data_IF_797179171310
#
_entry.id   IF_797179171310
#
_cell.length_a   1.000
_cell.length_b   1.000
_cell.length_c   1.000
_cell.angle_alpha   90.00
_cell.angle_beta   90.00
_cell.angle_gamma   90.00
#
_symmetry.space_group_name_H-M   'P 1'
#
loop_
_entity.id
_entity.type
_entity.pdbx_description
1 polymer ?
#
# COMPACT_ATOMS: atom_id res chain seq x y z
N UNK A 1 -59.16 37.46 36.02
CA UNK A 1 -58.62 36.70 36.80
C UNK A 1 -57.62 36.06 36.65
N UNK A 2 -55.98 36.32 38.17
CA UNK A 2 -55.27 35.53 37.83
C UNK A 2 -55.48 33.63 37.93
N UNK A 3 -54.40 33.08 37.19
CA UNK A 3 -52.83 32.97 37.84
C UNK A 3 -52.16 32.18 36.29
N UNK A 4 -50.95 32.23 36.09
CA UNK A 4 -49.68 32.68 36.77
C UNK A 4 -48.58 32.63 35.39
N UNK A 5 -47.38 33.01 35.89
CA UNK A 5 -46.17 31.84 34.78
C UNK A 5 -45.83 30.65 35.06
N UNK A 6 -45.17 30.05 34.32
CA UNK A 6 -44.25 28.95 34.74
C UNK A 6 -42.81 28.70 33.73
N UNK A 7 -41.45 28.44 34.11
CA UNK A 7 -40.75 28.31 34.01
C UNK A 7 -40.21 26.65 33.91
N UNK A 8 -40.23 26.13 33.23
CA UNK A 8 -39.33 24.56 32.88
C UNK A 8 -38.96 24.15 31.54
N UNK A 9 -37.89 23.53 31.70
CA UNK A 9 -37.52 23.04 30.22
C UNK A 9 -36.29 23.16 29.89
N UNK A 10 -35.42 23.64 30.25
CA UNK A 10 -33.90 23.44 29.45
C UNK A 10 -33.42 22.32 30.08
N UNK A 11 -33.61 21.09 29.35
CA UNK A 11 -33.35 19.24 29.79
C UNK A 11 -33.48 18.22 29.01
N UNK A 12 -33.08 18.88 27.98
CA UNK A 12 -33.30 17.83 26.49
C UNK A 12 -31.80 17.82 25.69
N UNK A 13 -30.90 17.34 26.30
CA UNK A 13 -29.61 16.97 25.94
C UNK A 13 -30.11 15.30 25.76
N UNK A 14 -30.62 15.00 24.77
CA UNK A 14 -30.41 13.65 25.12
C UNK A 14 -28.25 13.46 25.32
N UNK A 15 -28.00 12.65 26.44
CA UNK A 15 -27.34 12.09 26.59
C UNK A 15 -26.82 10.93 25.21
N UNK A 16 -25.76 11.28 24.67
CA UNK A 16 -25.05 10.24 23.54
C UNK A 16 -24.79 9.06 24.50
N UNK A 17 -25.34 7.98 24.54
CA UNK A 17 -24.99 6.72 24.83
C UNK A 17 -23.47 6.73 25.07
N UNK A 18 -22.93 6.32 26.31
CA UNK A 18 -21.43 6.14 26.23
C UNK A 18 -21.24 4.96 25.56
N UNK A 19 -20.51 5.24 24.19
CA UNK A 19 -19.95 4.02 23.46
C UNK A 19 -19.08 3.43 23.46
N UNK A 20 -18.03 3.76 24.81
CA UNK A 20 -16.99 3.43 25.18
C UNK A 20 -17.22 2.11 26.35
N UNK A 21 -17.93 1.84 26.92
CA UNK A 21 -18.59 0.32 27.68
C UNK A 21 -19.13 -0.95 27.23
N UNK A 22 -19.41 -1.25 25.57
CA UNK A 22 -19.40 -2.31 25.08
C UNK A 22 -18.63 -3.43 24.43
N UNK A 23 -18.58 -4.71 24.90
CA UNK A 23 -17.42 -5.49 24.62
C UNK A 23 -17.52 -5.70 22.74
N UNK A 24 -16.03 -5.24 22.56
CA UNK A 24 -15.45 -4.80 21.19
C UNK A 24 -16.55 -5.56 19.98
N UNK A 25 -17.51 -4.88 19.95
CA UNK A 25 -18.49 -5.39 18.00
C UNK A 25 -17.61 -5.62 17.14
N UNK A 26 -17.06 -6.24 16.86
CA UNK A 26 -16.46 -6.84 15.50
C UNK A 26 -17.22 -6.40 14.68
N UNK A 27 -16.84 -5.20 14.34
CA UNK A 27 -16.98 -4.00 12.91
C UNK A 27 -16.15 -4.29 11.88
N UNK A 28 -16.92 -4.39 10.62
CA UNK A 28 -16.47 -4.79 9.58
C UNK A 28 -16.83 -3.87 8.58
N UNK A 29 -15.95 -2.98 8.46
CA UNK A 29 -14.45 -2.59 8.55
C UNK A 29 -14.42 -1.92 10.34
N UNK A 30 -13.30 -2.53 11.32
CA UNK A 30 -13.30 -1.97 12.40
C UNK A 30 -12.82 -0.57 12.31
N UNK A 31 -13.80 0.38 13.29
CA UNK A 31 -13.62 1.48 13.89
C UNK A 31 -11.97 1.75 14.57
N UNK A 32 -11.47 2.40 13.70
CA UNK A 32 -9.65 2.97 14.42
C UNK A 32 -10.01 3.87 15.40
N UNK A 33 -8.94 3.80 16.31
CA UNK A 33 -8.47 4.64 17.39
C UNK A 33 -8.23 6.18 17.18
N UNK A 34 -7.49 6.44 15.78
CA UNK A 34 -6.91 7.94 15.23
C UNK A 34 -7.29 7.60 13.81
N UNK A 35 -7.53 8.50 13.43
CA UNK A 35 -7.33 9.08 12.00
C UNK A 35 -6.02 7.95 11.05
N UNK A 36 -6.48 7.73 9.85
CA UNK A 36 -5.55 6.77 9.12
C UNK A 36 -5.13 7.75 7.79
N UNK A 37 -3.86 7.67 7.91
CA UNK A 37 -2.93 8.62 6.57
C UNK A 37 -2.33 7.64 5.65
N UNK A 38 -2.77 7.52 4.51
CA UNK A 38 -1.89 6.76 3.27
C UNK A 38 -0.65 7.93 2.98
N UNK A 39 0.59 7.55 3.45
CA UNK A 39 1.86 7.99 2.64
C UNK A 39 1.96 7.86 1.40
N UNK A 40 1.31 8.34 0.44
CA UNK A 40 1.29 7.48 -1.02
C UNK A 40 0.74 9.13 -2.36
N UNK A 41 1.42 8.76 -3.71
CA UNK A 41 0.92 9.90 -4.13
C UNK A 41 0.10 9.18 -5.33
N UNK A 42 0.63 7.51 -4.83
CA UNK A 42 0.09 6.49 -5.77
C UNK A 42 -1.69 6.47 -6.02
N UNK A 43 -2.09 6.41 -7.09
CA UNK A 43 -3.53 6.76 -7.20
C UNK A 43 -4.18 4.97 -7.56
N UNK A 44 -3.09 4.16 -7.24
CA UNK A 44 -3.78 2.75 -7.70
C UNK A 44 -3.61 2.50 -5.80
N UNK A 45 -2.60 2.98 -5.14
CA UNK A 45 -2.79 2.21 -3.18
C UNK A 45 -3.33 3.22 -2.96
N UNK A 46 -4.42 4.69 -3.52
CA UNK A 46 -5.71 4.95 -3.01
C UNK A 46 -6.76 3.95 -3.45
N UNK A 47 -7.14 3.78 -4.40
CA UNK A 47 -8.11 3.19 -5.16
C UNK A 47 -8.29 1.58 -4.18
N UNK A 48 -7.06 1.18 -3.82
CA UNK A 48 -7.08 -0.11 -2.97
C UNK A 48 -7.45 0.26 -1.79
N UNK A 49 -7.26 1.64 -0.99
CA UNK A 49 -6.90 1.01 0.02
C UNK A 49 -8.97 1.77 0.56
N UNK A 50 -9.20 2.43 -0.27
CA UNK A 50 -10.72 2.59 -0.40
C UNK A 50 -11.76 1.41 -0.56
N UNK A 51 -11.31 0.34 -0.79
CA UNK A 51 -12.01 -0.77 -0.83
C UNK A 51 -11.95 -1.40 0.32
N UNK A 52 -11.22 -1.27 1.75
CA UNK A 52 -11.32 -1.70 2.88
C UNK A 52 -12.26 -0.90 4.17
N UNK A 53 -12.78 0.66 3.46
CA UNK A 53 -14.11 1.30 4.03
C UNK A 53 -13.73 1.77 5.20
N UNK A 54 -12.44 2.02 5.43
CA UNK A 54 -12.22 2.69 6.08
C UNK A 54 -11.73 4.40 5.97
N UNK A 55 -12.05 5.34 6.48
CA UNK A 55 -11.53 6.81 6.39
C UNK A 55 -10.22 7.24 6.35
N UNK A 56 -9.97 7.57 5.61
CA UNK A 56 -8.20 7.91 5.41
C UNK A 56 -8.15 9.52 4.86
N UNK A 57 -7.00 9.81 4.83
CA UNK A 57 -6.13 11.15 3.96
C UNK A 57 -5.23 10.47 3.44
N UNK A 58 -4.58 11.36 2.40
CA UNK A 58 -3.30 10.85 1.24
C UNK A 58 -2.18 12.00 2.08
N UNK A 59 -1.25 11.97 2.23
CA UNK A 59 -0.08 12.55 2.35
C UNK A 59 1.63 12.71 1.49
N UNK A 60 1.67 13.15 1.00
CA UNK A 60 2.78 12.78 -0.25
C UNK A 60 4.06 12.47 0.77
N UNK A 61 4.92 11.24 0.50
CA UNK A 61 6.09 11.46 1.51
C UNK A 61 7.11 12.32 0.69
N UNK A 62 8.12 13.26 1.53
CA UNK A 62 9.00 14.06 1.06
C UNK A 62 10.35 12.94 1.09
N UNK A 63 10.33 12.00 0.37
CA UNK A 63 11.11 10.60 0.54
C UNK A 63 11.84 10.38 -0.88
N UNK A 64 13.06 10.38 -1.14
CA UNK A 64 13.88 9.86 -2.24
C UNK A 64 14.14 8.78 -1.82
N UNK A 65 13.94 7.49 -3.44
CA UNK A 65 13.80 6.37 -3.14
C UNK A 65 15.78 6.16 -3.93
N UNK A 66 16.58 6.91 -3.23
CA UNK A 66 17.66 6.67 -3.52
C UNK A 66 18.76 5.03 -3.32
N UNK A 67 19.92 4.92 -3.74
CA UNK A 67 20.41 3.91 -3.53
C UNK A 67 20.93 3.65 -2.02
N UNK A 68 20.35 2.60 -1.75
CA UNK A 68 20.57 2.66 0.07
C UNK A 68 21.89 1.73 -0.25
N UNK A 69 23.46 1.78 0.40
CA UNK A 69 24.25 1.32 0.31
C UNK A 69 24.25 -0.08 1.47
N UNK A 70 24.66 -1.10 1.36
CA UNK A 70 24.71 -2.57 2.60
C UNK A 70 23.31 -3.11 2.31
N UNK A 71 21.91 -2.72 1.49
CA UNK A 71 20.97 -3.39 1.51
C UNK A 71 20.92 -4.18 0.42
N UNK A 72 20.26 -5.84 0.49
CA UNK A 72 19.95 -6.33 -0.57
C UNK A 72 18.75 -6.25 -1.26
N UNK A 73 19.01 -5.95 -2.78
CA UNK A 73 18.04 -5.63 -3.57
C UNK A 73 16.67 -6.27 -3.46
N UNK A 74 16.21 -7.28 -2.89
CA UNK A 74 14.74 -7.86 -2.43
C UNK A 74 14.04 -7.33 -0.82
N UNK A 75 15.05 -6.44 0.06
CA UNK A 75 15.14 -5.84 1.17
C UNK A 75 14.82 -4.26 0.99
N UNK A 76 15.04 -3.65 0.10
CA UNK A 76 14.52 -2.45 -0.72
C UNK A 76 13.55 -1.87 -0.27
N UNK A 77 12.13 -2.26 -1.02
CA UNK A 77 10.87 -2.05 -1.08
C UNK A 77 10.65 -2.13 0.87
N UNK A 78 11.43 -3.31 1.52
CA UNK A 78 10.89 -3.49 2.93
C UNK A 78 10.99 -1.80 3.75
N UNK A 79 12.33 -1.47 3.40
CA UNK A 79 13.35 -0.18 3.13
C UNK A 79 12.57 1.01 3.04
N UNK A 80 12.23 1.30 1.81
CA UNK A 80 11.38 2.28 1.61
C UNK A 80 10.18 2.52 2.10
N UNK A 81 9.49 1.30 2.08
CA UNK A 81 7.94 1.64 2.91
C UNK A 81 7.77 2.15 4.42
N UNK A 82 8.93 1.29 5.03
CA UNK A 82 9.45 2.20 6.54
C UNK A 82 9.63 3.67 6.37
N UNK A 83 10.29 4.53 5.61
CA UNK A 83 11.05 5.55 5.35
C UNK A 83 9.76 6.23 5.08
N UNK A 84 8.77 5.84 4.17
CA UNK A 84 7.98 6.68 3.45
C UNK A 84 6.85 7.03 4.65
N UNK A 85 6.74 6.19 5.78
CA UNK A 85 5.68 5.94 7.26
C UNK A 85 6.45 7.17 8.03
N UNK A 86 7.91 7.30 7.83
CA UNK A 86 8.73 7.84 9.09
C UNK A 86 8.48 9.27 8.76
N UNK A 87 8.85 9.54 7.27
CA UNK A 87 9.02 10.90 6.57
C UNK A 87 7.46 11.73 6.79
N UNK A 88 6.64 11.19 6.17
CA UNK A 88 5.29 11.93 6.57
C UNK A 88 5.00 12.14 8.36
N UNK A 89 5.44 11.27 9.18
CA UNK A 89 5.33 11.57 10.46
C UNK A 89 5.90 12.83 11.19
N UNK A 90 7.59 13.09 10.45
CA UNK A 90 8.08 14.26 10.62
C UNK A 90 7.64 15.43 10.36
N UNK A 91 7.24 15.41 8.77
CA UNK A 91 6.52 16.44 7.79
C UNK A 91 5.50 16.90 8.76
N UNK A 92 4.52 15.93 9.05
CA UNK A 92 2.95 16.76 9.59
C UNK A 92 3.17 16.52 11.05
N UNK A 93 4.42 16.84 11.76
CA UNK A 93 5.16 17.13 13.36
C UNK A 93 3.94 16.14 14.51
N UNK A 94 4.30 14.58 13.87
CA UNK A 94 3.64 13.39 15.01
C UNK A 94 2.62 13.83 15.04
N UNK A 95 1.74 13.53 14.27
CA UNK A 95 0.21 13.52 14.15
C UNK A 95 -0.53 12.27 15.64
N UNK A 96 -1.71 12.74 15.96
CA UNK A 96 -2.16 11.55 16.58
C UNK A 96 -3.20 11.23 15.34
N UNK A 97 -1.94 10.11 14.64
CA UNK A 97 -2.91 9.48 13.62
C UNK A 97 -1.89 8.06 13.17
N UNK A 98 -2.08 6.82 12.89
CA UNK A 98 -1.31 6.32 12.23
C UNK A 98 -1.30 6.08 10.71
N UNK A 99 0.12 6.05 10.42
CA UNK A 99 0.69 6.31 9.46
C UNK A 99 0.81 5.14 8.48
N UNK A 100 0.44 4.43 7.29
CA UNK A 100 0.43 3.82 6.36
C UNK A 100 0.89 3.83 5.32
N UNK A 101 1.92 3.42 4.55
CA UNK A 101 2.78 3.58 3.62
C UNK A 101 3.21 2.49 3.65
N UNK A 102 3.38 1.75 1.41
CA UNK A 102 3.74 1.10 0.80
C UNK A 102 4.89 1.69 -0.15
N UNK A 103 5.47 0.42 -0.71
CA UNK A 103 6.62 0.08 -2.16
C UNK A 103 6.43 -0.81 -2.62
N UNK A 104 7.33 -1.04 -3.73
CA UNK A 104 7.29 -2.08 -4.60
C UNK A 104 8.05 -2.17 -5.46
N UNK A 105 8.66 -3.56 -5.89
CA UNK A 105 9.62 -3.32 -7.38
C UNK A 105 9.70 -5.07 -7.85
N UNK A 106 9.89 -5.22 -8.68
CA UNK A 106 10.46 -6.20 -9.23
C UNK A 106 11.67 -6.68 -8.80
N UNK A 107 11.53 -8.09 -8.39
CA UNK A 107 13.11 -8.50 -7.79
C UNK A 107 13.13 -9.99 -9.11
N UNK A 108 14.24 -9.69 -9.90
CA UNK A 108 14.71 -10.44 -10.93
C UNK A 108 15.98 -10.72 -10.26
N UNK A 109 16.30 -12.35 -10.67
CA UNK A 109 17.13 -13.55 -10.42
C UNK A 109 17.96 -13.74 -11.75
N UNK A 110 19.47 -12.99 -11.67
CA UNK A 110 20.37 -12.99 -12.79
C UNK A 110 21.77 -13.88 -12.03
N UNK A 111 21.90 -15.12 -12.41
CA UNK A 111 22.56 -16.34 -11.71
C UNK A 111 22.31 -15.94 -10.20
N UNK A 112 23.25 -15.72 -9.72
CA UNK A 112 24.02 -15.54 -7.83
C UNK A 112 23.23 -14.17 -7.45
N UNK A 113 22.98 -13.41 -8.39
CA UNK A 113 22.61 -11.70 -8.30
C UNK A 113 21.36 -11.28 -8.20
N UNK A 114 20.84 -10.87 -7.30
CA UNK A 114 19.55 -10.36 -7.31
C UNK A 114 18.96 -8.28 -7.75
N UNK A 115 18.23 -8.30 -8.76
CA UNK A 115 18.60 -7.09 -8.87
C UNK A 115 17.01 -6.63 -8.90
N UNK A 116 16.87 -5.23 -8.42
CA UNK A 116 15.80 -4.92 -8.10
C UNK A 116 15.82 -3.82 -9.51
N UNK A 117 14.43 -3.77 -10.04
CA UNK A 117 13.80 -3.56 -11.21
C UNK A 117 12.79 -2.19 -11.09
N UNK A 118 13.03 -0.85 -10.64
CA UNK A 118 12.51 0.13 -10.62
C UNK A 118 11.49 0.69 -11.99
N UNK A 119 10.72 2.10 -12.29
CA UNK A 119 10.15 1.65 -13.14
C UNK A 119 10.98 2.19 -13.78
N UNK A 120 10.47 2.22 -15.35
CA UNK A 120 11.79 2.12 -16.61
C UNK A 120 11.43 4.00 -17.05
N UNK A 121 10.36 4.42 -17.01
CA UNK A 121 10.03 5.90 -17.67
C UNK A 121 10.20 6.54 -18.74
N UNK A 122 10.52 5.40 -19.53
CA UNK A 122 10.91 5.70 -21.16
C UNK A 122 10.54 4.06 -21.90
N UNK A 123 10.37 4.07 -23.51
CA UNK A 123 9.49 3.49 -23.96
C UNK A 123 10.57 2.22 -23.92
N UNK A 124 12.04 2.84 -24.56
CA UNK A 124 12.75 1.81 -25.04
C UNK A 124 13.14 1.17 -23.54
N UNK A 125 13.44 1.73 -22.44
CA UNK A 125 13.81 0.65 -20.98
C UNK A 125 12.63 -0.19 -20.74
N UNK A 126 11.18 0.53 -20.58
CA UNK A 126 10.13 -0.67 -20.92
C UNK A 126 10.13 -2.01 -21.79
N UNK A 127 10.53 -1.37 -22.75
CA UNK A 127 11.00 -3.14 -23.89
C UNK A 127 12.44 -3.61 -23.24
N UNK A 128 12.84 -2.97 -23.07
CA UNK A 128 14.43 -3.84 -22.36
C UNK A 128 14.31 -4.48 -20.74
N UNK A 129 13.25 -4.00 -20.05
CA UNK A 129 12.74 -4.61 -18.80
C UNK A 129 11.88 -5.82 -19.35
N UNK A 130 10.96 -5.45 -19.80
CA UNK A 130 10.13 -6.46 -20.63
C UNK A 130 11.30 -8.10 -21.20
N UNK A 131 11.93 -7.89 -21.63
CA UNK A 131 12.85 -8.65 -22.27
C UNK A 131 13.87 -8.67 -21.34
N UNK A 132 14.14 -8.83 -20.68
CA UNK A 132 15.27 -9.19 -19.61
C UNK A 132 14.02 -10.27 -18.78
N UNK A 133 12.66 -9.71 -18.19
CA UNK A 133 12.09 -11.08 -17.98
C UNK A 133 11.31 -12.16 -18.52
N UNK A 134 10.88 -11.91 -20.17
CA UNK A 134 10.72 -12.66 -20.71
C UNK A 134 11.27 -14.40 -20.79
N UNK A 135 10.36 -15.05 -20.68
CA UNK A 135 10.65 -16.54 -20.44
C UNK A 135 10.98 -17.03 -19.24
N UNK A 136 11.37 -16.10 -18.22
CA UNK A 136 11.81 -16.22 -16.81
C UNK A 136 10.62 -15.96 -15.46
N UNK A 137 10.64 -16.88 -14.46
CA UNK A 137 10.29 -16.36 -13.70
C UNK A 137 10.75 -15.09 -12.69
N UNK A 138 9.73 -13.91 -12.05
CA UNK A 138 9.86 -13.05 -11.01
C UNK A 138 9.40 -12.80 -9.70
N UNK A 139 9.80 -11.81 -8.54
CA UNK A 139 8.62 -11.64 -7.73
C UNK A 139 8.13 -9.99 -7.53
N UNK A 140 7.18 -10.17 -8.10
CA UNK A 140 7.08 -8.37 -7.76
C UNK A 140 6.99 -9.03 -6.31
N UNK A 141 7.77 -8.05 -5.66
CA UNK A 141 7.47 -7.82 -4.41
C UNK A 141 7.26 -6.24 -3.51
N UNK A 142 6.22 -6.23 -2.95
CA UNK A 142 5.32 -5.54 -2.19
C UNK A 142 5.88 -5.78 -0.65
N UNK A 143 6.16 -4.24 0.11
CA UNK A 143 6.25 -4.17 1.27
C UNK A 143 5.26 -3.02 1.93
N UNK A 144 4.75 -3.68 3.42
CA UNK A 144 3.71 -2.22 3.99
C UNK A 144 3.68 -1.98 5.27
N UNK A 145 4.10 -0.69 5.59
CA UNK A 145 4.45 -0.29 7.18
C UNK A 145 3.33 0.64 7.63
N UNK A 146 3.23 0.07 8.86
CA UNK A 146 2.07 0.89 9.40
C UNK A 146 2.73 1.43 10.82
N UNK A 147 3.51 2.48 10.61
CA UNK A 147 3.12 2.99 11.98
C UNK A 147 2.39 4.27 13.15
N UNK A 148 2.25 3.26 14.04
CA UNK A 148 1.31 3.57 15.32
C UNK A 148 1.96 5.15 15.81
N UNK A 149 1.05 5.69 16.59
CA UNK A 149 1.18 7.18 16.93
C UNK A 149 2.12 6.97 18.46
N UNK A 150 2.51 5.98 18.67
CA UNK A 150 3.73 5.91 19.53
C UNK A 150 4.83 5.63 19.56
N UNK A 151 5.15 5.45 18.18
CA UNK A 151 6.59 5.28 17.50
C UNK A 151 6.93 3.68 16.95
N UNK A 152 5.51 2.87 17.04
CA UNK A 152 5.84 1.54 17.38
C UNK A 152 5.64 1.42 15.70
N UNK A 153 6.56 0.67 15.03
CA UNK A 153 6.23 0.68 13.72
C UNK A 153 6.74 -1.20 13.00
N UNK A 154 5.14 -1.06 12.37
CA UNK A 154 4.73 -2.27 12.15
C UNK A 154 4.91 -2.66 10.57
N UNK A 155 5.62 -3.63 9.99
CA UNK A 155 5.48 -3.86 8.51
C UNK A 155 5.39 -5.54 8.07
N UNK A 156 5.01 -5.80 6.64
CA UNK A 156 4.76 -6.74 6.09
C UNK A 156 5.23 -6.78 4.78
N UNK A 157 5.82 -8.04 4.27
CA UNK A 157 6.38 -8.00 3.15
C UNK A 157 5.22 -9.17 2.52
N UNK A 158 5.02 -8.81 0.97
CA UNK A 158 4.22 -9.83 0.23
C UNK A 158 4.76 -10.23 -1.35
N UNK A 159 5.25 -11.25 -1.48
CA UNK A 159 5.65 -11.50 -3.14
C UNK A 159 4.40 -12.21 -3.71
N UNK A 160 4.59 -11.67 -5.15
CA UNK A 160 4.35 -12.21 -5.99
C UNK A 160 4.80 -13.28 -7.19
N UNK A 161 4.64 -13.99 -7.62
CA UNK A 161 5.81 -14.69 -8.33
C UNK A 161 5.00 -14.97 -10.09
N UNK A 162 5.48 -14.13 -10.95
CA UNK A 162 4.77 -14.13 -12.03
C UNK A 162 5.48 -14.82 -12.38
N UNK A 163 5.28 -15.84 -14.02
CA UNK A 163 5.92 -16.68 -14.63
C UNK A 163 5.77 -15.93 -16.07
N UNK A 164 6.64 -15.16 -16.73
CA UNK A 164 6.61 -14.54 -17.92
C UNK A 164 6.84 -15.91 -19.27
N UNK A 165 6.21 -15.34 -20.02
CA UNK A 165 6.54 -16.53 -21.21
C UNK A 165 7.09 -15.69 -22.38
N UNK A 166 7.61 -16.44 -23.22
CA UNK A 166 8.65 -15.97 -24.14
C UNK A 166 8.09 -14.56 -24.83
N UNK A 167 9.12 -13.44 -24.87
CA UNK A 167 8.66 -12.54 -25.67
C UNK A 167 9.23 -12.27 -26.95
N UNK A 168 8.94 -12.04 -27.67
CA UNK A 168 9.73 -11.19 -29.04
C UNK A 168 9.88 -9.98 -29.00
N UNK A 169 11.07 -9.43 -29.54
CA UNK A 169 11.01 -7.92 -29.30
C UNK A 169 9.81 -6.98 -30.06
N UNK A 170 9.45 -7.49 -30.91
CA UNK A 170 7.90 -6.75 -31.13
C UNK A 170 6.71 -7.08 -30.68
N UNK A 171 6.65 -8.00 -29.69
CA UNK A 171 5.64 -8.38 -28.86
C UNK A 171 5.80 -7.01 -27.82
N UNK A 172 7.03 -7.10 -27.36
CA UNK A 172 7.16 -6.49 -26.43
C UNK A 172 7.37 -4.74 -26.90
N UNK A 173 7.47 -4.41 -27.95
CA UNK A 173 7.16 -3.27 -28.32
C UNK A 173 5.64 -2.81 -28.86
N UNK A 174 4.92 -3.58 -29.20
CA UNK A 174 3.40 -3.47 -29.35
C UNK A 174 2.83 -3.55 -27.98
N UNK A 175 3.16 -4.17 -26.94
CA UNK A 175 2.70 -4.21 -25.78
C UNK A 175 3.16 -2.58 -24.73
N UNK A 176 4.21 -2.00 -24.83
CA UNK A 176 4.61 -0.99 -24.54
C UNK A 176 4.19 0.47 -24.85
N UNK A 177 4.22 0.51 -26.79
CA UNK A 177 3.25 1.33 -27.14
C UNK A 177 1.62 1.93 -26.75
N UNK A 178 0.97 0.05 -26.80
CA UNK A 178 -0.59 0.51 -26.32
C UNK A 178 -0.63 0.45 -24.94
N UNK A 179 -0.11 -0.61 -23.74
CA UNK A 179 -0.60 -0.55 -22.20
C UNK A 179 0.47 1.01 -21.65
N UNK A 180 1.46 1.45 -22.76
CA UNK A 180 2.11 2.49 -21.72
C UNK A 180 2.46 2.34 -20.03
N UNK A 181 3.62 1.28 -19.87
CA UNK A 181 3.47 0.88 -18.41
C UNK A 181 4.52 1.67 -17.54
N UNK A 182 4.75 2.89 -18.24
CA UNK A 182 5.79 3.80 -18.08
C UNK A 182 6.40 4.02 -16.20
N UNK A 183 4.99 3.95 -16.03
CA UNK A 183 4.70 4.11 -14.05
C UNK A 183 4.88 2.88 -13.21
N UNK A 184 5.14 1.86 -14.02
CA UNK A 184 5.01 0.56 -13.44
C UNK A 184 6.62 -0.55 -12.75
N UNK A 185 6.78 -0.48 -12.50
CA UNK A 185 8.13 -1.72 -11.99
C UNK A 185 7.74 -3.04 -13.00
N UNK A 186 8.87 -3.53 -13.66
CA UNK A 186 9.06 -4.34 -14.18
C UNK A 186 7.87 -4.34 -15.83
N UNK A 187 7.59 -2.81 -16.06
CA UNK A 187 6.95 -2.42 -17.62
C UNK A 187 5.81 -3.34 -17.46
N UNK A 188 4.99 -3.84 -16.68
CA UNK A 188 4.10 -4.60 -17.33
C UNK A 188 2.85 -3.95 -16.23
N UNK A 189 1.49 -4.43 -16.48
CA UNK A 189 0.28 -4.40 -15.92
C UNK A 189 -0.70 -5.39 -16.19
N UNK A 190 -0.77 -6.19 -14.89
CA UNK A 190 -1.88 -7.22 -15.16
C UNK A 190 -3.21 -6.90 -14.96
N UNK A 191 -3.51 -6.02 -14.54
CA UNK A 191 -4.78 -5.57 -14.36
C UNK A 191 -5.63 -5.26 -15.74
N UNK A 192 -4.36 -5.10 -16.80
CA UNK A 192 -4.67 -4.69 -18.18
C UNK A 192 -3.97 -5.25 -19.21
N UNK A 193 -3.53 -5.00 -20.12
CA UNK A 193 -2.99 -5.85 -21.47
C UNK A 193 -2.03 -6.85 -21.03
N UNK A 194 -1.55 -7.10 -19.29
CA UNK A 194 -0.65 -7.67 -18.98
C UNK A 194 -1.05 -9.37 -19.19
N UNK A 195 -2.08 -9.66 -19.12
CA UNK A 195 -2.50 -11.11 -19.13
C UNK A 195 -2.05 -11.97 -20.86
N UNK A 196 -1.62 -11.35 -21.75
CA UNK A 196 -0.77 -11.33 -22.80
C UNK A 196 0.73 -11.85 -22.51
N UNK A 197 1.05 -11.70 -21.37
CA UNK A 197 2.42 -11.78 -21.18
C UNK A 197 2.78 -12.68 -19.95
N UNK A 198 1.81 -13.60 -19.73
CA UNK A 198 2.11 -13.93 -18.43
C UNK A 198 1.20 -15.67 -18.56
N UNK A 199 1.94 -16.56 -18.41
CA UNK A 199 1.31 -18.06 -18.11
C UNK A 199 0.61 -18.53 -16.64
N UNK A 200 1.28 -17.86 -16.01
CA UNK A 200 1.13 -18.35 -14.57
C UNK A 200 0.97 -17.02 -13.94
N UNK A 201 0.33 -16.98 -12.68
CA UNK A 201 0.82 -15.70 -11.63
C UNK A 201 0.18 -16.76 -10.14
N UNK A 202 1.50 -16.87 -9.47
CA UNK A 202 1.37 -17.47 -8.16
C UNK A 202 1.50 -16.09 -6.87
N UNK A 203 0.38 -16.08 -6.00
CA UNK A 203 0.01 -15.18 -5.07
C UNK A 203 -1.24 -15.64 -4.11
N UNK A 204 -0.89 -15.29 -2.90
CA UNK A 204 -1.59 -15.43 -1.46
C UNK A 204 -2.74 -14.25 -1.63
N UNK A 205 -2.14 -13.35 -1.89
CA UNK A 205 -2.69 -11.63 -1.88
C UNK A 205 -2.75 -10.88 -3.22
N UNK A 206 -3.85 -11.22 -4.33
CA UNK A 206 -3.81 -10.73 -5.70
C UNK A 206 -3.73 -8.97 -5.50
N UNK A 207 -3.97 -8.97 -4.66
CA UNK A 207 -4.05 -6.90 -4.07
C UNK A 207 -2.74 -6.62 -4.56
N UNK A 208 -1.87 -7.20 -3.83
CA UNK A 208 -0.62 -6.84 -3.76
C UNK A 208 0.24 -6.10 -5.11
N UNK A 209 -0.79 -6.67 -6.46
CA UNK A 209 0.08 -6.56 -7.82
C UNK A 209 -0.33 -5.02 -8.24
N UNK A 210 -1.46 -4.86 -8.09
CA UNK A 210 -1.77 -3.56 -7.99
C UNK A 210 -0.95 -2.39 -7.21
N UNK A 211 0.01 -2.78 -5.54
CA UNK A 211 0.69 -2.47 -4.81
C UNK A 211 0.52 -2.08 -4.08
N UNK A 212 -0.67 -2.53 -3.14
CA UNK A 212 -1.07 -2.59 -1.70
C UNK A 212 -1.93 -4.04 -1.33
N UNK A 213 -1.05 -4.28 -0.74
CA UNK A 213 -1.58 -6.13 0.08
C UNK A 213 -2.41 -5.70 0.88
N UNK A 214 -4.01 -5.93 0.27
CA UNK A 214 -4.93 -5.46 1.45
C UNK A 214 -5.11 -6.49 2.88
N UNK A 215 -4.97 -7.93 2.63
CA UNK A 215 -4.92 -9.04 3.18
C UNK A 215 -3.71 -8.31 4.77
N UNK A 216 -2.39 -7.84 3.55
CA UNK A 216 -0.93 -7.56 4.67
C UNK A 216 -1.65 -6.25 5.19
N UNK A 217 -2.31 -5.23 4.40
CA UNK A 217 -2.91 -4.18 5.34
C UNK A 217 -3.87 -4.00 6.35
N UNK A 218 -5.02 -5.21 6.34
CA UNK A 218 -5.91 -5.69 7.07
C UNK A 218 -4.81 -6.36 8.58
N UNK A 219 -4.40 -7.55 8.14
CA UNK A 219 -3.73 -7.65 8.96
C UNK A 219 -2.58 -7.00 10.14
N UNK A 220 -2.07 -5.50 9.24
CA UNK A 220 -1.21 -4.55 10.26
C UNK A 220 -2.08 -3.49 10.80
N UNK A 221 -3.36 -3.58 10.59
CA UNK A 221 -4.43 -2.57 11.17
C UNK A 221 -5.33 -3.73 12.49
N UNK A 222 -4.80 -5.32 12.16
CA UNK A 222 -5.86 -5.56 13.05
C UNK A 222 -4.69 -5.38 14.05
N UNK A 223 -3.50 -5.59 14.04
CA UNK A 223 -2.01 -5.67 15.05
C UNK A 223 -2.03 -4.08 15.85
N UNK A 224 -2.29 -3.26 14.74
CA UNK A 224 -2.48 -1.97 15.82
C UNK A 224 -3.24 -1.80 16.68
N UNK A 225 -4.56 -2.01 16.31
CA UNK A 225 -6.07 -2.46 17.61
C UNK A 225 -5.61 -3.17 18.47
N UNK A 226 -4.79 -4.16 18.36
CA UNK A 226 -4.78 -4.86 19.47
C UNK A 226 -3.42 -4.67 20.11
N UNK A 227 -2.96 -4.11 19.22
CA UNK A 227 -1.63 -2.64 20.25
C UNK A 227 -2.09 -1.89 21.35
N UNK A 228 -2.76 -0.91 20.60
CA UNK A 228 -3.97 0.42 21.30
C UNK A 228 -4.69 -0.26 22.47
N UNK A 229 -5.13 -1.29 22.61
CA UNK A 229 -6.24 -1.97 23.68
C UNK A 229 -5.35 -2.57 24.77
N UNK A 230 -3.89 -2.59 24.82
CA UNK A 230 -3.20 -3.26 26.07
C UNK A 230 -2.30 -2.05 26.67
#
# INVERSE_FOLDING_TARGET
MTIAADTAGLSGLLALPDLLAQPAVLSLPPVLPLPLVLASTSRYRKAQLERLGIAFTCIAPDYAEDPVAGIAAGDLPRYHARHKALAVAEQSGAPQAWILAADQGVVWQNGSTAELLGKPHTQAKAVDQLLQLAGQPHLLRTAVALLLADGTLLDRVVDVTLHMRPLSHAEATDYVARDQPLDCAGSYRIESLGPWLFDKVDCDDPTAIEGLPLLAVAALLRQGLAHWNR
#
